data_IF_070946573848
#
_entry.id   IF_070946573848
#
_cell.length_a   1.000
_cell.length_b   1.000
_cell.length_c   1.000
_cell.angle_alpha   90.00
_cell.angle_beta   90.00
_cell.angle_gamma   90.00
#
_symmetry.space_group_name_H-M   'P 1'
#
loop_
_entity.id
_entity.type
_entity.pdbx_description
1 polymer ?
#
# COMPACT_ATOMS: atom_id res chain seq x y z
N UNK A 1 14.96 -1.52 18.07
CA UNK A 1 15.39 -2.68 18.58
C UNK A 1 14.26 -3.43 17.81
N UNK A 2 12.82 -2.62 17.94
CA UNK A 2 11.30 -3.50 17.05
C UNK A 2 12.05 -3.16 16.02
N UNK A 3 12.07 -1.94 15.26
CA UNK A 3 11.81 -2.09 14.15
C UNK A 3 13.40 -3.08 13.49
N UNK A 4 14.65 -3.17 14.02
CA UNK A 4 15.27 -4.45 13.13
C UNK A 4 14.44 -5.56 12.87
N UNK A 5 14.06 -5.74 13.88
CA UNK A 5 12.70 -7.11 14.64
C UNK A 5 11.86 -7.20 13.44
N UNK A 6 11.08 -6.10 12.75
CA UNK A 6 9.85 -6.00 12.37
C UNK A 6 10.92 -6.22 10.45
N UNK A 7 12.12 -5.83 10.62
CA UNK A 7 12.78 -6.07 9.22
C UNK A 7 13.47 -7.07 8.81
N UNK A 8 13.92 -7.85 9.97
CA UNK A 8 13.91 -9.36 9.69
C UNK A 8 12.98 -10.58 9.50
N UNK A 9 11.94 -9.88 10.42
CA UNK A 9 10.57 -10.60 10.16
C UNK A 9 10.05 -10.52 8.77
N UNK A 10 10.08 -9.20 7.77
CA UNK A 10 9.73 -9.19 6.87
C UNK A 10 10.68 -9.96 5.05
N UNK A 11 12.40 -9.62 5.52
CA UNK A 11 13.00 -10.69 5.05
C UNK A 11 12.42 -12.17 5.13
N UNK A 12 12.09 -12.09 6.62
CA UNK A 12 11.75 -13.86 6.11
C UNK A 12 10.22 -14.78 5.15
N UNK A 13 9.73 -13.47 5.95
CA UNK A 13 8.18 -13.69 5.41
C UNK A 13 8.26 -13.70 3.56
N UNK A 14 9.37 -12.53 3.14
CA UNK A 14 9.23 -12.02 1.65
C UNK A 14 10.07 -13.44 1.20
N UNK A 15 11.12 -14.24 2.25
CA UNK A 15 11.70 -15.62 1.18
C UNK A 15 10.62 -16.36 1.42
N UNK A 16 10.23 -16.92 2.94
CA UNK A 16 8.81 -17.88 2.60
C UNK A 16 7.83 -17.35 1.37
N UNK A 17 7.22 -16.45 0.93
CA UNK A 17 6.44 -15.68 -0.11
C UNK A 17 7.17 -16.53 -1.48
N UNK A 18 8.47 -15.83 -1.77
CA UNK A 18 8.80 -16.66 -3.55
C UNK A 18 8.60 -17.98 -3.07
N UNK A 19 8.88 -19.10 -2.13
CA UNK A 19 8.95 -20.30 -2.19
C UNK A 19 6.98 -20.65 -2.50
N UNK A 20 6.12 -19.67 -2.01
CA UNK A 20 5.01 -20.17 -2.34
C UNK A 20 4.61 -20.08 -3.61
N UNK A 21 5.02 -18.34 -4.44
CA UNK A 21 4.80 -18.06 -5.66
C UNK A 21 5.53 -19.13 -6.51
N UNK A 22 6.59 -19.73 -5.85
CA UNK A 22 7.27 -20.61 -7.12
C UNK A 22 6.41 -21.90 -7.18
N UNK A 23 5.47 -22.41 -6.01
CA UNK A 23 5.22 -23.45 -6.24
C UNK A 23 4.09 -23.39 -6.29
N UNK A 24 3.17 -21.98 -6.62
CA UNK A 24 1.65 -22.27 -7.22
C UNK A 24 2.07 -21.26 -8.34
N UNK A 25 2.94 -21.16 -8.87
CA UNK A 25 2.97 -20.46 -10.39
C UNK A 25 2.88 -19.30 -10.06
N UNK A 26 2.61 -18.46 -9.10
CA UNK A 26 2.55 -16.90 -9.25
C UNK A 26 3.45 -16.04 -9.90
N UNK A 27 3.55 -16.10 -11.42
CA UNK A 27 4.54 -15.30 -11.98
C UNK A 27 3.97 -14.26 -12.89
N UNK A 28 4.92 -13.26 -12.99
CA UNK A 28 4.91 -12.31 -14.28
C UNK A 28 5.48 -12.48 -15.60
N UNK A 29 4.57 -13.04 -16.72
CA UNK A 29 4.95 -13.14 -17.27
C UNK A 29 5.19 -12.41 -18.88
N UNK A 30 6.45 -11.66 -19.47
CA UNK A 30 6.54 -10.20 -20.52
C UNK A 30 5.70 -10.50 -21.56
N UNK A 31 5.18 -9.33 -21.81
CA UNK A 31 3.86 -9.23 -22.87
C UNK A 31 3.96 -7.85 -23.50
N UNK A 32 3.59 -7.70 -24.36
CA UNK A 32 4.14 -6.45 -25.16
C UNK A 32 4.00 -4.76 -24.61
N UNK A 33 3.52 -5.01 -23.41
CA UNK A 33 3.70 -3.92 -22.31
C UNK A 33 4.57 -3.61 -21.04
N UNK A 34 5.16 -5.04 -21.14
CA UNK A 34 5.98 -5.43 -20.30
C UNK A 34 7.69 -4.43 -20.13
N UNK A 35 8.38 -3.73 -19.69
CA UNK A 35 9.41 -3.56 -19.64
C UNK A 35 10.78 -4.15 -19.13
N UNK A 36 10.03 -5.49 -18.65
CA UNK A 36 11.19 -7.18 -18.50
C UNK A 36 11.29 -8.23 -19.18
N UNK A 37 11.80 -8.59 -19.61
CA UNK A 37 12.36 -10.10 -20.43
C UNK A 37 12.04 -11.29 -20.16
N UNK A 38 12.27 -11.07 -18.25
CA UNK A 38 12.30 -12.08 -17.87
C UNK A 38 10.69 -12.64 -16.78
N UNK A 39 10.94 -14.13 -16.65
CA UNK A 39 9.82 -14.35 -15.61
C UNK A 39 10.03 -14.15 -14.18
N UNK A 40 9.49 -13.23 -13.81
CA UNK A 40 10.00 -13.11 -12.50
C UNK A 40 8.66 -13.44 -11.31
N UNK A 41 8.60 -13.27 -10.17
CA UNK A 41 7.55 -13.67 -9.31
C UNK A 41 6.72 -12.45 -8.60
N UNK A 42 5.15 -12.86 -8.67
CA UNK A 42 4.52 -11.79 -8.48
C UNK A 42 3.84 -11.77 -7.58
N UNK A 43 3.17 -10.66 -6.78
CA UNK A 43 2.59 -10.96 -5.17
C UNK A 43 3.68 -10.47 -4.14
N UNK A 44 4.97 -10.17 -4.52
CA UNK A 44 5.89 -10.06 -3.31
C UNK A 44 5.56 -8.68 -2.49
N UNK A 45 4.49 -7.60 -2.87
CA UNK A 45 3.93 -6.68 -2.27
C UNK A 45 3.16 -7.37 -0.96
N UNK A 46 3.05 -8.43 -1.09
CA UNK A 46 2.22 -9.39 0.37
C UNK A 46 2.42 -8.35 1.70
N UNK A 47 3.95 -8.82 1.66
CA UNK A 47 4.64 -7.41 2.88
C UNK A 47 4.28 -6.48 3.54
N UNK A 48 3.21 -5.57 2.51
CA UNK A 48 2.83 -4.36 2.84
C UNK A 48 1.48 -4.76 3.94
N UNK A 49 0.72 -6.07 3.82
CA UNK A 49 -0.04 -6.58 4.45
C UNK A 49 -0.09 -7.28 5.52
N UNK A 50 1.62 -8.20 5.89
CA UNK A 50 2.27 -8.28 6.69
C UNK A 50 2.23 -7.70 8.01
N UNK A 51 3.00 -6.37 7.53
CA UNK A 51 3.94 -5.09 8.08
C UNK A 51 2.73 -4.13 8.65
N UNK A 52 1.05 -4.51 8.04
CA UNK A 52 -0.06 -3.69 8.55
C UNK A 52 -0.53 -4.52 9.58
N UNK A 53 -0.90 -5.93 9.55
CA UNK A 53 -0.89 -6.80 10.73
C UNK A 53 0.19 -6.72 11.70
N UNK A 54 1.19 -6.22 11.57
CA UNK A 54 2.45 -6.18 12.91
C UNK A 54 2.16 -5.20 13.63
N UNK A 55 1.28 -4.29 12.64
CA UNK A 55 1.23 -2.32 13.65
C UNK A 55 -0.43 -2.61 14.01
N UNK A 56 -1.51 -3.25 13.51
CA UNK A 56 -2.54 -3.78 14.32
C UNK A 56 -2.42 -4.49 14.79
N UNK A 57 -1.62 -5.37 15.10
CA UNK A 57 -1.46 -6.38 16.81
C UNK A 57 -0.63 -5.85 17.72
N UNK A 58 0.41 -4.68 17.55
CA UNK A 58 1.17 -3.97 18.38
C UNK A 58 0.71 -3.03 18.77
N UNK A 59 0.04 -2.10 17.50
CA UNK A 59 -0.76 -0.79 18.04
C UNK A 59 -2.71 -1.26 18.02
N UNK A 60 -2.84 -2.17 18.97
CA UNK A 60 -4.16 -2.35 18.72
C UNK A 60 -4.92 -1.54 18.98
N UNK A 61 -6.14 -0.88 18.41
CA UNK A 61 -7.41 0.29 18.51
C UNK A 61 -8.20 0.03 17.41
N UNK A 62 -9.31 1.31 17.54
CA UNK A 62 -9.76 1.38 16.79
C UNK A 62 -9.60 1.47 15.02
N UNK A 63 -9.16 2.87 15.56
CA UNK A 63 -8.26 3.06 14.09
C UNK A 63 -7.55 2.05 13.40
N UNK A 64 -6.64 1.28 14.19
CA UNK A 64 -5.74 0.27 13.82
C UNK A 64 -6.33 -1.15 12.92
N UNK A 65 -7.72 -0.97 13.74
CA UNK A 65 -9.05 -2.27 13.23
C UNK A 65 -9.25 -1.96 11.92
N UNK A 66 -10.32 -0.61 12.07
CA UNK A 66 -10.66 -0.26 11.02
C UNK A 66 -9.67 -0.65 9.67
N UNK A 67 -8.62 0.65 10.02
CA UNK A 67 -6.97 0.42 8.54
C UNK A 67 -7.25 -1.17 8.44
N UNK A 68 -6.51 -1.68 9.38
CA UNK A 68 -6.48 -3.49 9.13
C UNK A 68 -7.47 -4.09 8.16
N UNK A 69 -8.83 -3.96 8.47
CA UNK A 69 -9.51 -4.57 7.85
C UNK A 69 -9.71 -4.04 6.35
N UNK A 70 -9.59 -2.77 5.99
CA UNK A 70 -9.49 -2.15 4.63
C UNK A 70 -8.28 -2.60 3.63
N UNK A 71 -7.01 -2.74 4.63
CA UNK A 71 -5.89 -3.48 4.25
C UNK A 71 -5.99 -4.75 3.70
N UNK A 72 -7.06 -5.69 4.51
CA UNK A 72 -6.76 -7.04 4.22
C UNK A 72 -8.31 -7.01 3.18
N UNK A 73 -8.83 -6.24 3.17
CA UNK A 73 -9.96 -6.33 1.65
C UNK A 73 -9.55 -6.10 1.01
N UNK A 74 -8.77 -4.96 0.30
CA UNK A 74 -7.96 -4.40 -0.61
C UNK A 74 -6.95 -5.59 -1.28
N UNK A 75 -6.13 -5.79 -0.05
CA UNK A 75 -4.60 -7.03 -0.68
C UNK A 75 -5.55 -8.33 -0.43
N UNK A 76 -6.72 -8.70 -0.12
CA UNK A 76 -7.28 -9.87 -0.75
C UNK A 76 -7.51 -10.04 -2.16
N UNK A 77 -8.44 -9.28 -2.17
CA UNK A 77 -8.92 -8.59 -3.54
C UNK A 77 -8.01 -8.87 -5.02
N UNK A 78 -6.48 -8.00 -4.18
CA UNK A 78 -5.67 -7.65 -5.42
C UNK A 78 -5.30 -9.06 -5.43
N UNK A 79 -4.95 -9.53 -4.72
CA UNK A 79 -3.87 -11.17 -4.53
C UNK A 79 -4.58 -12.18 -5.54
N UNK A 80 -6.10 -12.07 -5.22
CA UNK A 80 -6.88 -13.46 -5.69
C UNK A 80 -6.74 -12.71 -7.62
N UNK A 81 -7.07 -11.39 -7.88
CA UNK A 81 -6.72 -10.75 -9.11
C UNK A 81 -4.93 -11.42 -9.74
N UNK A 82 -4.22 -10.87 -9.17
CA UNK A 82 -3.02 -11.91 -8.94
C UNK A 82 -2.95 -13.41 -9.45
N UNK A 83 -3.70 -13.76 -8.74
CA UNK A 83 -3.99 -15.45 -9.38
C UNK A 83 -4.40 -15.57 -10.23
N UNK A 84 -5.98 -15.05 -10.29
CA UNK A 84 -6.59 -16.22 -11.41
C UNK A 84 -7.44 -14.82 -12.26
N UNK A 85 -7.20 -13.78 -12.21
CA UNK A 85 -7.94 -12.22 -13.01
C UNK A 85 -9.29 -12.44 -12.50
N UNK A 86 -9.68 -10.98 -12.36
CA UNK A 86 -11.10 -10.59 -11.49
C UNK A 86 -11.42 -9.81 -12.60
N UNK A 87 -12.99 -9.24 -12.65
CA UNK A 87 -13.91 -8.31 -13.35
C UNK A 87 -13.49 -7.51 -12.55
N UNK A 88 -13.65 -6.02 -13.19
CA UNK A 88 -13.60 -4.56 -12.64
C UNK A 88 -14.30 -4.25 -11.99
N UNK A 89 -15.63 -5.00 -11.88
CA UNK A 89 -16.60 -4.44 -10.84
C UNK A 89 -16.37 -5.38 -9.50
N UNK A 90 -15.90 -6.72 -9.77
CA UNK A 90 -15.48 -6.63 -8.45
C UNK A 90 -14.10 -6.01 -7.43
N UNK A 91 -13.55 -5.67 -8.20
CA UNK A 91 -12.72 -5.10 -7.95
C UNK A 91 -12.87 -3.63 -7.03
N UNK A 92 -13.67 -3.11 -8.23
CA UNK A 92 -14.55 -1.63 -7.44
C UNK A 92 -14.96 -1.94 -6.11
N UNK A 93 -15.57 -2.73 -5.78
CA UNK A 93 -16.39 -3.15 -5.01
C UNK A 93 -15.65 -3.13 -3.93
N UNK A 94 -14.42 -3.92 -3.72
CA UNK A 94 -13.84 -4.30 -2.49
C UNK A 94 -12.97 -2.63 -2.55
N UNK A 95 -12.77 -2.53 -3.35
CA UNK A 95 -12.00 -0.71 -3.09
C UNK A 95 -12.63 -0.04 -2.50
N UNK A 96 -14.36 0.37 -3.14
CA UNK A 96 -14.90 0.85 -2.40
C UNK A 96 -15.27 0.70 -0.84
N UNK A 97 -15.47 -0.66 -0.35
CA UNK A 97 -15.50 -0.87 0.75
C UNK A 97 -14.06 -1.27 1.56
N UNK A 98 -12.92 -0.96 1.04
CA UNK A 98 -11.51 -0.96 1.42
C UNK A 98 -11.51 0.40 1.96
N UNK A 99 -11.84 1.59 1.22
CA UNK A 99 -12.10 3.03 1.76
C UNK A 99 -13.11 3.10 2.64
N UNK A 100 -13.99 2.58 2.61
CA UNK A 100 -14.92 3.24 3.76
C UNK A 100 -14.65 2.85 4.96
N UNK A 101 -13.60 1.49 5.51
CA UNK A 101 -12.99 1.25 6.35
C UNK A 101 -12.13 2.46 6.75
N UNK A 102 -11.25 3.12 5.72
CA UNK A 102 -10.34 3.96 6.07
C UNK A 102 -11.08 5.66 6.51
N UNK A 103 -12.72 5.74 5.62
CA UNK A 103 -13.19 7.11 6.07
C UNK A 103 -13.67 6.54 7.52
N UNK A 104 -14.17 5.07 8.02
CA UNK A 104 -14.49 5.00 9.27
C UNK A 104 -13.47 5.25 10.49
N UNK A 105 -12.15 4.58 9.63
CA UNK A 105 -10.63 4.82 10.49
C UNK A 105 -10.73 6.23 11.21
N UNK A 106 -10.52 7.44 9.34
CA UNK A 106 -10.35 8.72 9.81
C UNK A 106 -11.56 9.70 10.22
N UNK A 107 -12.67 9.00 11.01
CA UNK A 107 -13.76 9.55 11.52
C UNK A 107 -14.85 10.70 10.15
N UNK A 108 -14.57 10.41 8.91
CA UNK A 108 -15.09 10.85 8.13
C UNK A 108 -16.44 11.16 7.86
N UNK A 109 -16.93 10.13 8.08
CA UNK A 109 -18.69 9.78 8.26
C UNK A 109 -19.51 10.63 9.30
N UNK A 110 -20.55 11.61 8.96
CA UNK A 110 -20.88 12.79 9.87
C UNK A 110 -20.07 13.74 10.19
N UNK A 111 -18.63 14.11 9.61
CA UNK A 111 -18.28 15.17 9.87
C UNK A 111 -18.09 16.01 8.50
N UNK A 112 -18.33 15.05 7.47
CA UNK A 112 -18.11 15.60 6.23
C UNK A 112 -19.73 15.66 5.24
N UNK A 113 -19.94 16.69 4.44
CA UNK A 113 -21.02 16.68 3.47
C UNK A 113 -21.18 15.34 2.51
N UNK A 114 -22.11 14.51 2.37
CA UNK A 114 -22.35 13.27 1.75
C UNK A 114 -21.36 13.72 0.39
N UNK A 115 -21.98 14.54 -0.27
CA UNK A 115 -20.87 15.17 -1.45
C UNK A 115 -19.39 15.35 -1.69
N UNK A 116 -18.99 15.47 -0.51
CA UNK A 116 -17.57 15.89 -0.38
C UNK A 116 -16.70 14.21 -0.52
N UNK A 117 -17.44 13.43 0.78
CA UNK A 117 -17.32 11.90 0.47
C UNK A 117 -17.19 11.26 -0.45
N UNK A 118 -18.53 11.32 -1.58
CA UNK A 118 -18.48 10.92 -2.93
C UNK A 118 -17.27 11.33 -3.52
N UNK A 119 -16.72 12.61 -3.25
CA UNK A 119 -15.33 13.17 -4.04
C UNK A 119 -13.86 12.11 -3.53
N UNK A 120 -14.35 12.30 -2.95
CA UNK A 120 -13.13 11.11 -1.94
C UNK A 120 -13.08 10.18 -2.14
N UNK A 121 -14.07 9.38 -2.33
CA UNK A 121 -13.69 8.18 -3.04
C UNK A 121 -13.45 8.45 -4.28
N UNK A 122 -13.68 8.69 -5.46
CA UNK A 122 -13.06 9.27 -6.81
C UNK A 122 -11.74 9.34 -6.57
N UNK A 123 -11.38 10.37 -5.97
CA UNK A 123 -10.28 11.31 -5.97
C UNK A 123 -9.24 9.93 -4.91
N UNK A 124 -9.41 9.18 -4.33
CA UNK A 124 -8.45 8.34 -3.59
C UNK A 124 -8.20 6.57 -4.47
N UNK A 125 -9.26 6.22 -4.59
CA UNK A 125 -9.36 5.05 -5.51
C UNK A 125 -8.89 5.55 -6.75
N UNK A 126 -9.01 6.62 -7.37
CA UNK A 126 -7.76 7.17 -8.04
C UNK A 126 -6.68 7.33 -8.23
N UNK A 127 -6.30 7.70 -7.21
CA UNK A 127 -4.73 7.35 -6.74
C UNK A 127 -4.12 6.46 -6.81
N UNK A 128 -5.01 5.39 -5.82
CA UNK A 128 -4.64 4.03 -5.65
C UNK A 128 -4.28 2.83 -6.66
N UNK A 129 -5.63 3.12 -7.93
CA UNK A 129 -5.05 2.46 -9.41
C UNK A 129 -3.89 3.30 -9.84
N UNK A 130 -3.73 4.80 -10.13
CA UNK A 130 -2.48 5.20 -10.41
C UNK A 130 -1.27 4.23 -9.92
N UNK A 131 -0.89 4.26 -8.45
CA UNK A 131 -0.20 3.59 -7.71
C UNK A 131 -0.10 2.15 -8.74
N UNK A 132 -0.75 1.06 -8.92
CA UNK A 132 -1.19 0.16 -9.76
C UNK A 132 -0.45 -0.09 -10.83
N UNK A 133 -0.08 1.16 -11.58
CA UNK A 133 -0.14 1.44 -12.83
C UNK A 133 1.89 1.61 -12.95
N UNK A 134 2.01 1.95 -11.43
CA UNK A 134 3.72 2.06 -11.10
C UNK A 134 4.34 1.10 -11.29
N UNK A 135 3.74 -0.30 -10.72
CA UNK A 135 4.72 -1.61 -10.90
C UNK A 135 5.39 -2.23 -11.62
N UNK A 136 5.01 -1.86 -13.43
CA UNK A 136 5.58 -1.92 -14.09
C UNK A 136 7.21 -1.73 -14.41
N UNK A 137 7.77 -0.95 -14.05
CA UNK A 137 9.16 -1.15 -13.97
C UNK A 137 10.08 -1.45 -12.68
N UNK A 138 11.18 -2.08 -12.29
CA UNK A 138 11.70 -2.01 -11.75
C UNK A 138 12.20 -0.79 -10.65
N UNK A 139 11.63 -1.13 -9.18
CA UNK A 139 12.14 -0.12 -8.31
C UNK A 139 11.02 1.07 -8.04
N UNK A 140 10.16 1.17 -9.21
CA UNK A 140 9.07 2.51 -8.94
C UNK A 140 8.09 2.79 -7.51
N UNK A 141 7.36 1.90 -7.87
CA UNK A 141 6.29 1.11 -6.49
C UNK A 141 6.84 1.31 -5.21
N UNK A 142 7.88 0.92 -5.10
CA UNK A 142 8.89 1.25 -3.76
C UNK A 142 9.91 2.28 -3.60
N UNK A 143 10.65 3.00 -4.48
CA UNK A 143 11.32 4.09 -4.10
C UNK A 143 10.31 5.65 -4.32
N UNK A 144 9.26 5.48 -5.17
CA UNK A 144 7.85 6.68 -5.31
C UNK A 144 7.15 6.86 -3.77
N UNK A 145 6.99 5.25 -3.01
CA UNK A 145 6.00 5.09 -2.22
C UNK A 145 7.60 5.49 -0.35
N UNK A 146 8.66 5.61 -0.30
CA UNK A 146 10.00 5.94 -0.03
C UNK A 146 9.52 7.43 0.16
N UNK A 147 9.59 7.70 -1.48
CA UNK A 147 9.96 9.51 -1.41
C UNK A 147 8.76 9.88 -0.60
N UNK A 148 7.56 9.51 -1.21
CA UNK A 148 6.19 10.27 -0.04
C UNK A 148 6.11 9.65 1.12
N UNK A 149 6.68 8.80 1.73
CA UNK A 149 6.68 8.34 3.14
C UNK A 149 7.28 9.00 3.64
N UNK A 150 8.67 9.43 3.50
CA UNK A 150 9.82 10.36 4.03
C UNK A 150 9.54 11.93 4.23
N UNK A 151 8.47 12.13 3.15
CA UNK A 151 8.22 13.35 2.81
C UNK A 151 6.81 13.99 4.26
N UNK A 152 5.83 12.95 3.64
CA UNK A 152 4.90 12.65 4.90
C UNK A 152 5.17 12.36 6.16
N UNK A 153 6.89 11.81 6.77
CA UNK A 153 7.43 11.44 8.08
C UNK A 153 8.34 12.93 8.61
N UNK A 154 8.52 14.06 7.45
CA UNK A 154 8.93 15.28 8.03
C UNK A 154 7.92 15.96 8.15
N UNK A 155 7.07 16.25 7.35
CA UNK A 155 5.30 16.69 8.23
C UNK A 155 5.08 16.14 9.35
N UNK A 156 5.06 14.98 9.64
CA UNK A 156 4.31 14.68 10.64
C UNK A 156 5.34 15.43 12.07
N UNK A 157 6.41 15.37 11.83
CA UNK A 157 7.95 15.54 12.53
C UNK A 157 8.00 16.84 13.84
N UNK A 158 7.79 17.87 12.01
CA UNK A 158 8.47 19.35 12.04
C UNK A 158 7.61 20.33 11.56
N UNK A 159 6.47 19.90 11.12
CA UNK A 159 4.95 20.98 10.58
C UNK A 159 3.76 20.66 11.24
N UNK A 160 3.19 19.62 11.17
CA UNK A 160 2.00 19.14 11.78
C UNK A 160 1.94 17.71 12.26
N UNK A 161 2.29 17.62 13.42
CA UNK A 161 1.53 15.83 14.08
C UNK A 161 0.23 15.65 13.34
N UNK A 162 0.10 14.62 12.88
CA UNK A 162 -1.17 13.71 12.60
C UNK A 162 -1.20 12.93 12.45
N UNK A 163 -0.39 11.76 12.94
CA UNK A 163 -0.54 10.17 12.83
C UNK A 163 0.12 9.64 13.74
N UNK A 164 0.49 8.62 14.48
CA UNK A 164 1.82 7.73 15.49
C UNK A 164 2.80 7.39 14.51
N UNK A 165 4.23 8.04 14.79
CA UNK A 165 5.46 7.86 13.49
C UNK A 165 5.49 6.55 13.42
N UNK A 166 4.91 5.78 14.14
CA UNK A 166 4.99 4.51 13.44
C UNK A 166 4.39 3.81 11.86
N UNK A 167 3.13 4.56 12.25
CA UNK A 167 2.49 4.08 11.21
C UNK A 167 2.42 5.34 9.64
N UNK A 168 3.89 5.34 9.79
CA UNK A 168 4.86 6.09 9.08
C UNK A 168 6.42 5.00 8.77
N UNK A 169 6.41 4.69 9.75
CA UNK A 169 7.94 4.33 9.82
C UNK A 169 7.51 2.60 9.12
N UNK A 170 6.46 1.86 9.40
CA UNK A 170 6.21 0.60 9.12
C UNK A 170 6.13 0.41 7.52
N UNK A 171 5.41 0.67 6.46
CA UNK A 171 5.70 0.23 5.36
C UNK A 171 6.58 1.50 4.46
N UNK A 172 7.04 1.98 5.37
CA UNK A 172 8.81 2.47 5.00
C UNK A 172 9.49 1.24 5.23
N UNK A 173 9.77 0.30 6.37
CA UNK A 173 10.24 -0.78 6.55
C UNK A 173 10.29 -1.62 5.52
N UNK A 174 8.56 -1.55 4.99
CA UNK A 174 8.46 -2.97 3.91
C UNK A 174 8.85 -2.43 2.76
N UNK A 175 8.98 -1.31 2.46
CA UNK A 175 9.31 -0.61 1.23
C UNK A 175 10.89 -1.01 0.96
N UNK A 176 11.58 -0.94 1.88
CA UNK A 176 12.87 -0.83 1.87
C UNK A 176 13.56 -2.77 1.64
N UNK A 177 12.77 -3.56 2.43
CA UNK A 177 12.87 -5.08 2.10
C UNK A 177 12.07 -5.29 0.81
N UNK A 178 11.39 -4.75 0.48
CA UNK A 178 10.95 -4.95 -1.01
C UNK A 178 11.52 -4.40 -1.91
N UNK A 179 12.55 -3.40 -1.71
CA UNK A 179 13.01 -2.86 -2.55
C UNK A 179 14.89 -3.67 -3.04
N UNK A 180 14.60 -4.29 -1.63
CA UNK A 180 16.01 -4.97 -1.84
C UNK A 180 16.04 -6.26 -2.51
N UNK A 181 14.92 -6.38 -2.83
CA UNK A 181 14.24 -7.83 -3.73
C UNK A 181 14.13 -7.32 -5.94
N UNK A 182 13.43 -6.25 -5.29
CA UNK A 182 12.89 -5.66 -6.46
C UNK A 182 13.99 -4.76 -7.40
N UNK A 183 14.44 -3.98 -6.74
CA UNK A 183 15.33 -2.91 -7.42
C UNK A 183 16.54 -3.38 -7.49
N UNK A 184 16.75 -3.90 -8.78
CA UNK A 184 17.31 -4.77 -9.78
C UNK A 184 17.52 -4.62 -10.63
N UNK A 185 18.83 -5.11 -11.14
CA UNK A 185 19.08 -4.98 -12.84
C UNK A 185 17.83 -6.30 -13.49
N UNK A 186 17.66 -7.13 -12.58
CA UNK A 186 16.78 -8.69 -12.39
C UNK A 186 15.51 -8.81 -11.35
N UNK A 187 14.66 -8.18 -11.41
CA UNK A 187 14.36 -8.36 -10.15
C UNK A 187 13.63 -9.16 -9.98
N UNK A 188 13.33 -10.17 -8.25
CA UNK A 188 13.55 -11.27 -8.22
C UNK A 188 11.62 -11.47 -8.11
N UNK A 189 11.22 -10.37 -7.41
CA UNK A 189 9.79 -10.19 -7.40
C UNK A 189 9.19 -8.67 -7.91
N UNK A 190 7.85 -8.54 -8.22
CA UNK A 190 7.18 -7.63 -8.71
C UNK A 190 6.51 -7.05 -7.41
N UNK A 191 5.83 -5.94 -6.67
CA UNK A 191 5.11 -6.13 -5.90
C UNK A 191 3.44 -7.09 -6.21
N UNK A 192 2.82 -6.48 -7.60
CA UNK A 192 1.91 -7.48 -7.66
C UNK A 192 0.56 -6.36 -7.59
N UNK A 193 -0.45 -6.73 -8.07
CA UNK A 193 -1.49 -5.77 -7.62
C UNK A 193 -1.63 -5.74 -5.78
N UNK A 194 -1.35 -6.98 -5.40
CA UNK A 194 -1.35 -7.24 -3.44
C UNK A 194 -0.50 -6.20 -3.06
N UNK A 195 0.38 -5.50 -4.21
CA UNK A 195 1.57 -5.10 -3.06
C UNK A 195 1.43 -3.66 -3.39
N UNK A 196 0.98 -3.18 -4.69
CA UNK A 196 0.88 -1.59 -5.43
C UNK A 196 -0.48 -1.38 -4.67
N UNK A 197 -1.45 -1.57 -4.90
CA UNK A 197 -2.92 -1.20 -4.11
C UNK A 197 -2.29 -1.20 -2.71
N UNK A 198 -1.99 -1.95 -2.20
CA UNK A 198 -2.08 -2.59 -0.99
C UNK A 198 -1.32 -0.85 -0.13
N UNK A 199 0.33 -0.77 -0.28
CA UNK A 199 0.86 0.55 -0.06
C UNK A 199 -0.07 1.59 -0.21
N UNK A 200 -0.41 1.61 -2.11
CA UNK A 200 -1.23 2.81 -1.92
C UNK A 200 -2.53 3.19 -1.05
N UNK A 201 -3.45 2.16 -0.85
CA UNK A 201 -4.08 2.29 0.24
C UNK A 201 -3.72 2.82 1.98
N UNK A 202 -2.42 2.50 1.72
CA UNK A 202 -1.79 3.15 2.89
C UNK A 202 -1.12 4.78 2.90
N UNK A 203 -0.48 4.86 1.97
CA UNK A 203 -0.69 6.28 1.56
C UNK A 203 -1.44 7.03 1.46
N UNK A 204 -2.64 6.24 0.77
CA UNK A 204 -3.69 7.69 1.10
C UNK A 204 -4.27 7.35 1.80
N UNK A 205 -4.79 6.52 2.80
CA UNK A 205 -4.60 6.74 4.25
C UNK A 205 -4.30 8.26 5.30
N UNK A 206 -2.79 7.80 5.19
CA UNK A 206 -1.90 9.12 5.67
C UNK A 206 -2.39 10.46 4.75
N UNK A 207 -2.37 10.54 3.55
CA UNK A 207 -2.94 12.06 2.88
C UNK A 207 -4.46 12.16 3.44
N UNK A 208 -4.91 11.44 3.62
CA UNK A 208 -6.36 11.35 4.49
C UNK A 208 -6.38 12.01 6.13
N UNK A 209 -5.43 11.61 6.52
CA UNK A 209 -5.51 12.16 7.77
C UNK A 209 -4.98 13.30 8.01
N UNK A 210 -3.62 13.76 6.90
CA UNK A 210 -3.21 15.00 6.89
C UNK A 210 -3.84 16.16 6.62
N UNK A 211 -4.91 15.48 5.53
CA UNK A 211 -5.78 16.75 4.73
C UNK A 211 -6.97 17.28 6.27
N UNK A 212 -7.08 16.26 6.60
CA UNK A 212 -8.21 16.28 7.37
C UNK A 212 -7.73 16.96 9.05
N UNK A 213 -6.36 16.56 9.37
CA UNK A 213 -5.36 17.46 10.57
C UNK A 213 -5.52 18.83 9.87
N UNK A 214 -4.88 19.04 8.66
CA UNK A 214 -4.83 20.89 8.44
C UNK A 214 -6.17 21.58 7.79
N UNK A 215 -6.98 20.78 7.19
CA UNK A 215 -8.16 21.26 6.51
C UNK A 215 -7.67 21.63 4.80
N UNK A 216 -6.57 21.41 4.56
CA UNK A 216 -6.00 21.45 3.36
C UNK A 216 -5.96 20.47 2.31
N UNK A 217 -6.11 20.86 0.60
CA UNK A 217 -5.79 19.94 0.01
C UNK A 217 -4.77 19.83 -0.92
N UNK A 218 -3.85 20.72 -0.56
CA UNK A 218 -2.38 21.03 -1.09
C UNK A 218 -1.34 20.16 -0.96
N UNK A 219 -1.80 19.10 0.40
CA UNK A 219 -1.23 18.31 0.22
C UNK A 219 -1.38 16.55 -0.17
N UNK A 220 -2.12 16.74 -1.47
CA UNK A 220 -2.43 15.92 -2.55
C UNK A 220 -1.47 16.02 -3.34
N UNK A 221 -0.51 17.30 -3.30
CA UNK A 221 0.72 17.40 -4.19
C UNK A 221 1.83 16.40 -3.81
N UNK A 222 2.13 15.56 -2.53
CA UNK A 222 3.02 15.12 -2.40
C UNK A 222 2.95 13.99 -3.50
N UNK A 223 2.21 13.62 -4.14
CA UNK A 223 1.55 12.49 -5.17
C UNK A 223 2.82 13.37 -6.87
N UNK A 224 2.58 14.05 -6.01
CA UNK A 224 3.71 14.93 -7.68
C UNK A 224 5.27 14.51 -7.69
N UNK A 225 5.81 14.19 -6.83
CA UNK A 225 7.21 14.08 -6.03
C UNK A 225 7.54 13.11 -7.40
#
# INVERSE_FOLDING_TARGET
MIYLLIIALLFVAELLYFRIADKYNIIDKPNQRSSHTQITLRGGGIIYWIVALFYAAIHFSAFSAWFFAGMTLISLVSFWDDIKGLGQKVRLLFHLLAMTCAFQAAEVFGAYPWWAVIIGYIVFIGIVNAYNFMDGINGITGLYSIAVLVSLGWVNEYVQAFTPTDFIVYPLLASLVFLFFNFRKRAKCFAGDVGSVGIAFWVVTLLLLLIIRTQDLIWLGFLMV
#
